data_IF_788216887836
#
_entry.id   IF_788216887836
#
_cell.length_a   1.000
_cell.length_b   1.000
_cell.length_c   1.000
_cell.angle_alpha   90.00
_cell.angle_beta   90.00
_cell.angle_gamma   90.00
#
_symmetry.space_group_name_H-M   'P 1'
#
loop_
_entity.id
_entity.type
_entity.pdbx_description
1 polymer ?
#
# COMPACT_ATOMS: atom_id res chain seq x y z
N UNK A 1 -7.94 1.07 -0.78
CA UNK A 1 -6.34 1.30 -1.17
C UNK A 1 -5.81 2.13 -0.12
N UNK A 2 -4.53 1.84 0.50
CA UNK A 2 -3.85 2.79 1.36
C UNK A 2 -2.75 3.37 0.79
N UNK A 3 -2.89 5.26 1.19
CA UNK A 3 -1.92 5.64 0.46
C UNK A 3 -0.48 5.97 1.45
N UNK A 4 0.98 5.15 1.66
CA UNK A 4 2.03 5.89 2.44
C UNK A 4 2.11 7.43 2.88
N UNK A 5 2.50 7.92 4.03
CA UNK A 5 2.48 9.05 4.51
C UNK A 5 4.04 9.29 3.68
N UNK A 6 4.23 10.85 3.64
CA UNK A 6 5.08 11.46 2.99
C UNK A 6 6.45 10.90 3.69
N UNK A 7 6.56 11.06 4.93
CA UNK A 7 7.46 10.47 5.92
C UNK A 7 8.46 8.94 5.15
N UNK A 8 7.26 8.36 5.07
CA UNK A 8 7.52 6.85 5.01
C UNK A 8 8.19 6.81 3.54
N UNK A 9 7.68 7.64 2.21
CA UNK A 9 8.51 7.45 1.43
C UNK A 9 9.54 8.61 1.32
N UNK A 10 9.94 9.28 2.13
CA UNK A 10 11.28 9.54 2.26
C UNK A 10 12.17 8.66 2.91
N UNK A 11 11.89 8.02 4.21
CA UNK A 11 12.49 7.07 4.65
C UNK A 11 12.55 5.29 4.19
N UNK A 12 11.93 4.93 3.76
CA UNK A 12 12.04 3.66 2.44
C UNK A 12 12.25 3.96 1.62
N UNK A 13 11.94 4.98 0.59
CA UNK A 13 12.10 4.82 -0.85
C UNK A 13 13.65 5.63 -0.79
N UNK A 14 14.01 6.16 -0.38
CA UNK A 14 14.96 7.81 0.15
C UNK A 14 14.59 8.46 -1.39
N UNK A 15 13.58 8.71 -1.51
CA UNK A 15 12.65 10.02 -2.36
C UNK A 15 12.21 10.75 -1.89
N UNK A 16 11.75 11.98 -2.45
CA UNK A 16 10.73 12.98 -1.99
C UNK A 16 9.57 12.74 -2.43
N UNK A 17 8.29 12.48 -2.15
CA UNK A 17 7.50 12.10 -3.17
C UNK A 17 7.19 13.63 -4.22
N UNK A 18 6.82 13.88 -5.65
CA UNK A 18 6.46 14.64 -5.94
C UNK A 18 5.14 15.18 -5.69
N UNK A 19 4.36 14.55 -4.93
CA UNK A 19 2.88 15.16 -4.31
C UNK A 19 3.01 14.83 -3.23
N UNK A 20 2.17 15.33 -2.26
CA UNK A 20 2.08 15.42 -0.67
C UNK A 20 0.97 14.11 -0.70
N UNK A 21 1.14 13.81 0.25
CA UNK A 21 -0.12 12.36 0.93
C UNK A 21 -1.57 13.02 0.40
N UNK A 22 -1.63 13.97 0.77
CA UNK A 22 -3.53 14.44 0.90
C UNK A 22 -3.12 14.43 -0.48
N UNK A 23 -2.45 14.68 -1.69
CA UNK A 23 -2.81 15.11 -3.24
C UNK A 23 -3.08 13.42 -3.91
N UNK A 24 -2.31 12.62 -3.36
CA UNK A 24 -2.03 11.21 -3.62
C UNK A 24 -3.13 10.75 -3.58
N UNK A 25 -3.81 10.72 -2.16
CA UNK A 25 -4.75 10.02 -1.69
C UNK A 25 -6.32 10.68 -2.55
N UNK A 26 -6.15 12.19 -2.58
CA UNK A 26 -7.51 12.58 -3.89
C UNK A 26 -7.08 11.68 -5.31
N UNK A 27 -6.43 11.97 -6.02
CA UNK A 27 -5.58 11.06 -7.05
C UNK A 27 -6.06 9.90 -7.11
N UNK A 28 -5.51 9.18 -5.93
CA UNK A 28 -6.18 8.11 -6.03
C UNK A 28 -7.88 7.28 -5.52
N UNK A 29 -8.23 8.22 -4.81
CA UNK A 29 -9.58 8.47 -4.72
C UNK A 29 -11.16 8.28 -5.88
N UNK A 30 -10.08 9.42 -7.17
CA UNK A 30 -10.48 9.42 -8.56
C UNK A 30 -10.62 7.88 -9.37
N UNK A 31 -9.59 7.17 -9.12
CA UNK A 31 -9.65 5.58 -9.67
C UNK A 31 -10.23 4.82 -9.60
N UNK A 32 -11.03 4.91 -10.80
CA UNK A 32 -12.51 3.60 -10.72
C UNK A 32 -12.54 2.50 -10.38
N UNK A 33 -10.86 1.74 -10.15
CA UNK A 33 -11.05 0.66 -9.30
C UNK A 33 -10.84 0.30 -7.85
N UNK A 34 -11.22 1.82 -7.33
CA UNK A 34 -10.87 2.38 -6.02
C UNK A 34 -12.34 2.20 -5.37
N UNK A 35 -12.56 1.92 -4.69
CA UNK A 35 -14.12 2.25 -3.91
C UNK A 35 -13.41 2.77 -2.85
N UNK A 36 -12.74 2.77 -2.27
CA UNK A 36 -12.02 3.62 -0.60
C UNK A 36 -10.47 3.48 -1.24
N UNK A 37 -10.10 5.32 -0.44
CA UNK A 37 -8.87 5.80 -0.22
C UNK A 37 -8.48 5.82 1.25
N UNK A 38 -7.54 5.67 1.99
CA UNK A 38 -6.85 5.98 3.17
C UNK A 38 -5.76 6.19 3.80
N UNK A 39 -4.79 7.02 4.31
CA UNK A 39 -3.95 7.22 4.56
C UNK A 39 -3.44 6.01 5.81
N UNK A 40 -2.00 5.83 5.57
CA UNK A 40 -1.36 4.69 6.45
C UNK A 40 -1.24 5.48 7.80
N UNK A 41 -1.28 4.74 8.61
CA UNK A 41 -0.90 5.14 9.89
C UNK A 41 0.18 6.53 10.13
N UNK A 42 0.11 7.06 11.17
CA UNK A 42 1.42 8.00 11.70
C UNK A 42 2.66 7.03 12.00
N UNK A 43 2.38 5.94 12.62
CA UNK A 43 3.76 5.28 13.00
C UNK A 43 3.91 3.79 12.10
N UNK A 44 5.24 3.84 11.76
CA UNK A 44 5.66 2.66 11.01
C UNK A 44 5.65 1.32 11.72
N UNK A 45 4.84 0.49 10.81
CA UNK A 45 5.05 -0.74 11.26
C UNK A 45 3.51 -1.15 12.65
N UNK A 46 2.74 0.21 12.83
CA UNK A 46 1.59 -0.02 13.42
C UNK A 46 0.47 -0.57 13.15
N UNK A 47 0.43 -0.96 11.85
CA UNK A 47 -0.80 -1.58 10.71
C UNK A 47 -2.19 -1.34 11.56
N UNK A 48 -2.61 -0.10 12.10
CA UNK A 48 -4.14 -0.43 12.96
C UNK A 48 -4.60 0.54 11.51
N UNK A 49 -4.56 0.58 10.53
CA UNK A 49 -5.20 0.29 9.33
C UNK A 49 -5.81 -0.92 8.80
N UNK A 50 -5.21 -2.04 9.20
CA UNK A 50 -5.71 -3.10 8.93
C UNK A 50 -6.86 -3.55 9.69
N UNK A 51 -6.73 -3.39 11.36
CA UNK A 51 -8.14 -3.40 11.82
C UNK A 51 -9.48 -2.48 11.27
N UNK A 52 -8.69 -1.04 10.86
CA UNK A 52 -9.81 -0.54 10.45
C UNK A 52 -10.44 -1.12 9.11
N UNK A 53 -10.22 -1.06 8.17
CA UNK A 53 -10.42 -1.60 7.18
C UNK A 53 -10.88 -3.20 7.05
N UNK A 54 -10.30 -3.68 7.64
CA UNK A 54 -10.56 -5.23 8.09
C UNK A 54 -10.50 -6.03 6.73
N UNK A 55 -9.85 -5.90 5.94
CA UNK A 55 -9.28 -6.50 4.50
C UNK A 55 -9.35 -7.70 4.68
N UNK A 56 -9.50 -8.90 3.44
CA UNK A 56 -9.90 -10.18 3.89
C UNK A 56 -8.13 -10.58 2.89
N UNK A 57 -7.76 -9.91 2.21
CA UNK A 57 -6.63 -9.83 1.46
C UNK A 57 -5.79 -8.82 1.37
N UNK A 58 -4.19 -8.99 1.10
CA UNK A 58 -3.52 -7.72 1.09
C UNK A 58 -2.64 -7.80 -0.21
N UNK A 59 -2.67 -7.13 -0.73
CA UNK A 59 -2.16 -7.44 -2.12
C UNK A 59 -0.77 -5.91 -2.08
N UNK A 60 0.22 -6.72 -2.13
CA UNK A 60 1.64 -5.52 -2.11
C UNK A 60 2.42 -5.64 -3.33
N UNK A 61 3.02 -4.24 -3.64
CA UNK A 61 3.76 -4.46 -4.84
C UNK A 61 5.13 -5.47 -5.08
N UNK A 62 5.46 -5.51 -6.54
CA UNK A 62 7.06 -6.47 -6.50
C UNK A 62 8.20 -5.41 -5.99
N UNK A 63 7.88 -4.89 -5.91
CA UNK A 63 8.98 -4.03 -5.15
C UNK A 63 9.14 -3.75 -3.45
N UNK A 64 8.28 -4.55 -3.33
CA UNK A 64 7.82 -4.35 -1.99
C UNK A 64 8.10 -5.50 -0.50
N UNK A 65 9.23 -6.23 -0.74
CA UNK A 65 9.65 -7.42 -0.26
C UNK A 65 9.55 -7.48 1.20
N UNK A 66 10.17 -5.51 1.73
CA UNK A 66 10.52 -6.15 3.15
C UNK A 66 9.50 -5.11 3.78
N UNK A 67 8.14 -4.82 2.87
CA UNK A 67 6.53 -5.22 3.69
C UNK A 67 6.13 -5.85 4.05
N UNK A 68 5.93 -7.35 2.70
CA UNK A 68 5.56 -8.10 2.91
C UNK A 68 6.33 -9.55 4.10
N UNK A 69 7.26 -9.34 4.53
CA UNK A 69 8.56 -9.58 5.36
C UNK A 69 7.67 -9.11 6.83
N UNK A 70 7.87 -8.26 7.00
CA UNK A 70 7.33 -7.29 8.35
C UNK A 70 5.68 -7.75 8.49
N UNK A 71 5.28 -7.79 7.47
CA UNK A 71 3.40 -8.32 7.61
C UNK A 71 3.51 -9.43 7.86
N UNK A 72 4.03 -10.59 7.58
CA UNK A 72 3.92 -11.66 7.67
C UNK A 72 4.79 -11.86 9.52
N UNK A 73 5.91 -11.11 9.96
CA UNK A 73 6.60 -11.30 11.11
C UNK A 73 5.48 -10.47 12.18
N UNK A 74 4.17 -9.76 11.80
CA UNK A 74 3.45 -9.25 12.73
C UNK A 74 2.39 -9.93 12.60
N UNK A 75 2.02 -10.81 11.46
CA UNK A 75 1.06 -11.80 11.90
C UNK A 75 1.65 -13.44 12.36
N UNK A 76 2.59 -13.60 12.32
CA UNK A 76 3.49 -14.86 13.27
C UNK A 76 3.14 -14.10 14.71
N UNK A 77 3.61 -13.31 15.04
CA UNK A 77 3.59 -12.97 16.31
C UNK A 77 2.35 -12.11 16.89
N UNK A 78 1.29 -12.68 16.20
CA UNK A 78 -0.06 -12.38 16.90
C UNK A 78 -0.74 -10.62 17.05
N UNK A 79 0.27 -9.99 16.23
CA UNK A 79 0.44 -8.33 16.36
C UNK A 79 -0.75 -7.78 15.45
N UNK A 80 -1.12 -8.63 14.30
CA UNK A 80 -1.78 -8.57 13.86
C UNK A 80 -2.83 -10.16 12.94
N UNK A 81 -4.22 -9.90 12.68
CA UNK A 81 -4.55 -11.03 11.97
C UNK A 81 -3.98 -11.57 11.11
N UNK A 82 -3.54 -13.17 10.94
CA UNK A 82 -2.69 -13.73 9.73
C UNK A 82 -4.00 -13.48 8.63
N UNK A 83 -3.49 -13.40 7.33
CA UNK A 83 -3.94 -12.42 6.25
C UNK A 83 -3.81 -13.35 4.95
N UNK A 84 -3.80 -13.57 4.34
CA UNK A 84 -3.35 -13.92 2.60
C UNK A 84 -2.76 -12.71 2.13
N UNK A 85 -1.26 -12.45 1.06
CA UNK A 85 -0.90 -11.63 1.16
C UNK A 85 -0.69 -12.16 -0.86
N UNK A 86 -0.94 -11.32 -1.43
CA UNK A 86 -0.32 -11.40 -2.76
C UNK A 86 0.57 -10.68 -3.29
N UNK A 87 1.38 -11.05 -3.77
CA UNK A 87 2.25 -10.20 -4.52
C UNK A 87 2.13 -9.95 -5.90
N UNK A 88 1.74 -8.40 -6.07
CA UNK A 88 1.31 -8.05 -7.38
C UNK A 88 2.61 -8.20 -8.61
N UNK A 89 2.31 -8.48 -9.70
CA UNK A 89 3.43 -8.52 -10.68
C UNK A 89 3.78 -6.82 -10.79
N UNK A 90 5.00 -7.01 -11.59
CA UNK A 90 5.74 -5.29 -11.84
C UNK A 90 4.55 -5.22 -13.38
N UNK A 91 4.25 -3.61 -13.10
CA UNK A 91 3.52 -3.74 -14.20
C UNK A 91 3.80 -3.69 -15.26
N UNK A 92 4.10 -4.01 -16.47
CA UNK A 92 4.62 -3.88 -17.77
C UNK A 92 3.44 -3.11 -19.05
N UNK A 93 4.02 -2.06 -19.13
CA UNK A 93 2.91 -0.81 -19.54
C UNK A 93 2.66 -1.10 -21.00
N UNK A 94 3.42 -2.04 -22.03
CA UNK A 94 3.76 -1.99 -23.08
C UNK A 94 2.25 -3.31 -23.50
N UNK A 95 1.43 -3.47 -22.79
CA UNK A 95 0.16 -4.21 -23.15
C UNK A 95 -0.98 -3.62 -23.21
N UNK A 96 -0.91 -2.28 -22.57
CA UNK A 96 -2.22 -1.48 -22.46
C UNK A 96 -2.71 -0.34 -23.69
N UNK A 97 -2.08 -0.38 -24.81
CA UNK A 97 -2.21 0.39 -25.94
C UNK A 97 -3.48 0.26 -26.22
N UNK A 98 -4.22 1.12 -25.82
CA UNK A 98 -5.94 1.27 -25.82
C UNK A 98 -5.37 1.87 -27.12
N UNK A 99 -5.69 1.33 -28.52
CA UNK A 99 -6.15 1.69 -29.78
C UNK A 99 -7.32 2.50 -29.32
N UNK A 100 -7.32 3.85 -29.34
CA UNK A 100 -8.28 4.38 -30.29
C UNK A 100 -8.17 6.03 -30.72
#
# INVERSE_FOLDING_TARGET
>A
MVVARDSFVKEFKKKTPQWDKKKRLEEIRNVPEVDEGALADKIAGSYGVIKKCRPDIMCVGHDQSALEEDLKKRMASGKIRALPIIRLPRYNREKNGHEN
#
